data_IF_948749628873
#
_entry.id   IF_948749628873
#
_cell.length_a   1.000
_cell.length_b   1.000
_cell.length_c   1.000
_cell.angle_alpha   90.00
_cell.angle_beta   90.00
_cell.angle_gamma   90.00
#
_symmetry.space_group_name_H-M   'P 1'
#
loop_
_entity.id
_entity.type
_entity.pdbx_description
1 polymer ?
#
# COMPACT_ATOMS: atom_id res chain seq x y z
N UNK A 1 10.28 16.00 -16.36
CA UNK A 1 10.52 14.35 -15.41
C UNK A 1 9.54 13.80 -15.21
N UNK A 2 9.30 12.96 -14.91
CA UNK A 2 8.11 11.80 -14.72
C UNK A 2 8.02 11.38 -13.21
N UNK A 3 7.21 11.41 -12.40
CA UNK A 3 7.01 10.76 -11.16
C UNK A 3 6.86 8.98 -11.48
N UNK A 4 7.72 8.66 -10.51
CA UNK A 4 8.09 7.25 -10.63
C UNK A 4 7.58 6.74 -9.22
N UNK A 5 7.03 5.64 -9.39
CA UNK A 5 6.36 5.03 -7.70
C UNK A 5 6.77 3.67 -7.77
N UNK A 6 7.26 2.90 -6.69
CA UNK A 6 8.23 1.72 -6.12
C UNK A 6 7.14 0.89 -4.88
N UNK A 7 7.19 -0.39 -5.27
CA UNK A 7 6.75 -1.34 -4.08
C UNK A 7 7.02 -2.53 -4.36
N UNK A 8 6.32 -3.52 -3.32
CA UNK A 8 7.63 -4.59 -3.51
C UNK A 8 8.58 -4.68 -2.37
N UNK A 9 8.64 -5.91 -1.07
CA UNK A 9 9.40 -6.09 -0.44
C UNK A 9 10.23 -5.01 0.56
N UNK A 10 9.39 -3.69 0.46
CA UNK A 10 9.31 -2.70 1.78
C UNK A 10 9.06 -2.82 3.11
N UNK A 11 10.11 -3.02 3.71
CA UNK A 11 9.82 -3.85 5.21
C UNK A 11 10.66 -2.07 6.61
N UNK A 12 11.41 -1.77 6.27
CA UNK A 12 11.89 -0.81 7.05
C UNK A 12 12.00 0.55 6.52
N UNK A 13 12.23 1.65 7.38
CA UNK A 13 12.38 3.30 7.41
C UNK A 13 13.31 3.37 5.97
N UNK A 14 14.69 2.42 6.72
CA UNK A 14 15.71 3.09 6.16
C UNK A 14 15.62 2.81 4.30
N UNK A 15 15.02 1.70 4.06
CA UNK A 15 14.88 1.20 2.36
C UNK A 15 14.01 2.30 2.27
N UNK A 16 13.10 3.19 2.85
CA UNK A 16 12.33 4.05 2.20
C UNK A 16 13.00 5.26 1.58
N UNK A 17 13.47 5.45 2.79
CA UNK A 17 14.55 6.92 2.83
C UNK A 17 15.82 6.49 1.32
N UNK A 18 16.42 5.09 1.35
CA UNK A 18 17.48 5.49 0.36
C UNK A 18 16.82 5.30 -1.33
N UNK A 19 15.10 4.94 -1.11
CA UNK A 19 14.46 4.97 -2.64
C UNK A 19 14.08 6.48 -2.85
N UNK A 20 13.70 7.08 -1.98
CA UNK A 20 13.44 8.18 -1.91
C UNK A 20 14.41 9.18 -2.50
N UNK A 21 15.74 9.24 -1.68
CA UNK A 21 17.11 9.70 -2.20
C UNK A 21 17.69 9.49 -3.46
N UNK A 22 17.42 8.55 -4.01
CA UNK A 22 17.15 7.57 -5.04
C UNK A 22 16.90 8.42 -6.24
N UNK A 23 16.02 9.17 -5.89
CA UNK A 23 14.85 10.08 -7.20
C UNK A 23 13.30 9.82 -7.00
N UNK A 24 12.77 8.14 -5.87
CA UNK A 24 11.85 7.72 -6.29
C UNK A 24 10.70 8.80 -5.98
N UNK A 25 9.38 9.06 -6.37
CA UNK A 25 8.33 10.17 -5.71
C UNK A 25 7.45 9.43 -4.99
N UNK A 26 7.34 7.94 -4.86
CA UNK A 26 6.45 7.09 -4.04
C UNK A 26 6.81 5.98 -4.10
N UNK A 27 6.84 6.07 -2.33
CA UNK A 27 7.05 4.59 -1.86
C UNK A 27 5.14 3.84 -2.06
N UNK A 28 5.22 2.53 -2.23
CA UNK A 28 4.06 1.86 -2.22
C UNK A 28 4.11 0.79 -0.95
N UNK A 29 3.63 0.97 -0.21
CA UNK A 29 3.63 -0.18 1.50
C UNK A 29 2.27 -1.17 0.88
N UNK A 30 2.34 -2.14 0.64
CA UNK A 30 1.25 -3.00 0.06
C UNK A 30 0.93 -4.32 1.87
N UNK A 31 1.07 -5.60 2.10
CA UNK A 31 0.94 -6.00 2.82
C UNK A 31 1.89 -6.11 3.85
N UNK A 32 2.69 -5.11 4.17
CA UNK A 32 3.51 -5.02 5.62
C UNK A 32 2.86 -4.03 6.45
N UNK A 33 1.77 -2.82 5.94
CA UNK A 33 0.80 -1.91 5.50
C UNK A 33 -0.54 -2.88 6.72
N UNK A 34 -1.47 -3.76 6.37
CA UNK A 34 -1.91 -4.58 6.89
C UNK A 34 -1.59 -5.49 8.25
N UNK A 35 0.07 -5.90 7.92
CA UNK A 35 0.47 -7.00 9.08
C UNK A 35 1.02 -6.03 9.94
N UNK A 36 1.65 -4.95 9.90
CA UNK A 36 2.25 -3.66 10.92
C UNK A 36 1.44 -2.32 10.61
N UNK A 37 0.54 -2.37 10.99
CA UNK A 37 0.01 -0.64 10.89
C UNK A 37 0.52 0.09 11.73
N UNK A 38 1.84 0.07 12.43
CA UNK A 38 2.30 0.91 13.32
C UNK A 38 3.69 1.57 12.14
N UNK A 39 4.00 0.33 11.26
CA UNK A 39 4.78 0.51 10.51
C UNK A 39 5.10 1.89 9.29
N UNK A 40 3.36 1.52 8.74
CA UNK A 40 2.78 2.49 8.09
C UNK A 40 2.79 3.75 8.58
N UNK A 41 2.03 4.04 10.06
CA UNK A 41 2.05 5.08 10.63
C UNK A 41 2.93 5.97 10.25
N UNK A 42 4.00 5.19 11.03
CA UNK A 42 5.76 5.76 11.21
C UNK A 42 6.16 6.09 9.58
N UNK A 43 5.95 5.56 8.58
CA UNK A 43 6.18 6.08 7.26
C UNK A 43 5.29 7.18 7.48
N UNK A 44 4.38 7.47 7.18
CA UNK A 44 3.68 8.27 6.79
C UNK A 44 4.19 9.73 7.89
N UNK A 45 4.70 9.19 8.98
CA UNK A 45 4.95 10.17 9.99
C UNK A 45 6.77 10.71 9.23
N UNK A 46 7.35 9.62 9.25
CA UNK A 46 8.81 10.15 8.37
C UNK A 46 8.97 10.93 7.04
N UNK A 47 8.07 10.53 5.95
CA UNK A 47 8.16 10.71 4.57
C UNK A 47 6.44 11.51 3.78
N UNK A 48 6.28 12.49 4.73
CA UNK A 48 5.02 12.65 4.22
C UNK A 48 4.70 13.07 3.10
N UNK A 49 3.45 13.16 2.52
CA UNK A 49 3.50 12.82 1.11
C UNK A 49 3.74 12.10 -0.08
N UNK A 50 4.71 11.51 0.42
CA UNK A 50 5.67 10.05 -0.32
C UNK A 50 5.26 8.72 -0.13
N UNK A 51 4.25 8.48 0.87
CA UNK A 51 3.60 7.70 1.21
C UNK A 51 2.53 7.07 0.39
N UNK A 52 2.53 5.45 -0.21
CA UNK A 52 1.19 5.14 -0.71
C UNK A 52 0.66 3.78 0.03
N UNK A 53 -0.67 3.72 0.22
CA UNK A 53 -0.72 2.28 0.55
C UNK A 53 -1.26 1.18 -0.65
N UNK A 54 -1.07 -0.10 -1.07
CA UNK A 54 -1.83 -0.70 -1.81
C UNK A 54 -2.32 -1.88 -1.02
N UNK A 55 -3.68 -1.46 -1.61
CA UNK A 55 -4.74 -2.84 -1.19
C UNK A 55 -5.40 -3.77 -2.16
N UNK A 56 -5.18 -4.84 -1.86
CA UNK A 56 -5.54 -5.78 -2.85
C UNK A 56 -6.74 -6.40 -1.98
N UNK A 57 -7.69 -6.62 -2.78
CA UNK A 57 -9.34 -6.56 -2.54
C UNK A 57 -9.67 -8.34 -3.41
N UNK A 58 -10.44 -9.23 -2.38
CA UNK A 58 -11.50 -10.04 -2.85
C UNK A 58 -12.48 -9.97 -2.41
N UNK A 59 -14.16 -9.94 -2.65
CA UNK A 59 -14.91 -10.17 -2.16
C UNK A 59 -15.34 -9.15 -0.94
N UNK A 60 -15.01 -7.94 -1.13
CA UNK A 60 -14.78 -7.00 0.12
C UNK A 60 -13.32 -7.17 0.88
N UNK A 61 -12.81 -8.12 1.20
CA UNK A 61 -12.24 -8.10 2.18
C UNK A 61 -10.25 -8.11 1.47
N UNK A 62 -9.44 -7.60 2.54
CA UNK A 62 -8.20 -7.49 1.80
C UNK A 62 -7.43 -8.88 1.97
N UNK A 63 -6.55 -9.11 1.00
CA UNK A 63 -5.93 -9.96 0.64
C UNK A 63 -4.12 -9.74 0.93
N UNK A 64 -3.63 -10.24 1.15
CA UNK A 64 -2.18 -10.17 1.69
C UNK A 64 -1.57 -11.16 1.16
N UNK A 65 0.20 -11.37 1.35
CA UNK A 65 0.76 -12.31 0.65
C UNK A 65 0.93 -12.65 -0.79
N UNK A 66 1.21 -11.44 -1.49
CA UNK A 66 0.40 -12.23 -2.86
C UNK A 66 -0.86 -12.80 -2.99
N UNK A 67 -1.54 -12.32 -2.78
CA UNK A 67 -2.94 -12.69 -2.53
C UNK A 67 -3.30 -13.94 -1.91
N UNK A 68 -2.29 -14.79 -1.70
CA UNK A 68 -2.57 -16.36 -1.14
C UNK A 68 -3.42 -16.37 0.07
N UNK A 69 -3.22 -14.71 0.91
CA UNK A 69 -3.99 -15.20 2.54
C UNK A 69 -5.00 -13.96 2.16
N UNK A 70 -6.33 -14.82 2.66
CA UNK A 70 -7.43 -13.23 3.30
C UNK A 70 -7.60 -12.93 4.20
N UNK A 71 -7.29 -11.67 4.81
CA UNK A 71 -7.80 -11.08 5.80
C UNK A 71 -8.65 -11.19 6.32
N UNK A 72 -9.15 -11.32 7.71
CA UNK A 72 -10.55 -10.58 8.44
C UNK A 72 -10.93 -9.11 8.15
N UNK A 73 -10.29 -8.49 7.66
CA UNK A 73 -10.54 -6.88 7.37
C UNK A 73 -11.48 -6.49 6.22
N UNK A 74 -12.45 -5.75 6.40
CA UNK A 74 -13.38 -5.05 5.26
C UNK A 74 -12.20 -3.71 4.69
N UNK A 75 -12.60 -4.11 3.12
CA UNK A 75 -11.14 -3.40 2.27
C UNK A 75 -11.73 -1.52 3.08
N UNK A 76 -13.04 -1.24 2.98
CA UNK A 76 -13.65 0.52 3.60
C UNK A 76 -13.19 0.23 5.11
N UNK A 77 -13.26 0.06 5.94
CA UNK A 77 -12.57 0.10 7.47
C UNK A 77 -10.91 0.13 6.94
N UNK A 78 -10.22 -0.37 6.02
CA UNK A 78 -9.06 -0.47 6.25
C UNK A 78 -8.68 0.81 5.52
N UNK A 79 -9.26 1.14 4.48
CA UNK A 79 -9.16 2.52 3.76
C UNK A 79 -8.79 3.56 4.33
N UNK A 80 -10.32 3.67 5.27
CA UNK A 80 -10.10 4.80 6.01
C UNK A 80 -9.13 4.65 7.04
N UNK A 81 -9.06 3.67 7.99
CA UNK A 81 -8.01 3.48 8.96
C UNK A 81 -6.50 4.21 8.12
N UNK A 82 -6.07 3.60 7.09
CA UNK A 82 -5.13 4.76 6.41
C UNK A 82 -4.88 5.75 6.18
N UNK A 83 -6.30 6.21 5.69
CA UNK A 83 -6.38 7.59 5.15
C UNK A 83 -6.01 8.18 6.28
N UNK A 84 -6.18 7.63 7.91
CA UNK A 84 -6.24 8.21 9.16
C UNK A 84 -4.64 8.69 9.86
N UNK A 85 -3.72 7.79 9.13
CA UNK A 85 -2.32 7.43 8.86
C UNK A 85 -1.97 8.69 8.05
N UNK A 86 -2.13 8.94 7.08
CA UNK A 86 -1.64 10.34 6.19
C UNK A 86 -0.77 10.43 4.92
N UNK A 87 -1.91 8.43 4.50
CA UNK A 87 -1.06 8.65 3.04
C UNK A 87 -1.44 9.02 1.99
N UNK A 88 -0.64 8.98 1.11
CA UNK A 88 -0.81 10.10 0.17
C UNK A 88 -2.27 9.60 -0.60
N UNK A 89 -2.00 8.40 -1.03
CA UNK A 89 -2.89 8.09 -1.98
C UNK A 89 -2.59 6.25 -1.37
N UNK A 90 -4.09 5.73 -2.18
CA UNK A 90 -4.58 4.12 -1.68
C UNK A 90 -4.50 3.68 -3.63
N UNK A 91 -3.72 2.39 -3.62
CA UNK A 91 -4.01 2.04 -5.37
C UNK A 91 -5.08 0.84 -4.74
N UNK A 92 -6.12 0.83 -5.02
CA UNK A 92 -6.92 -0.59 -5.04
C UNK A 92 -6.83 -1.47 -6.01
N UNK A 93 -6.78 -2.94 -5.68
CA UNK A 93 -6.64 -3.61 -6.54
C UNK A 93 -7.81 -4.80 -6.56
N UNK A 94 -9.02 -5.03 -7.27
CA UNK A 94 -10.17 -5.81 -7.41
C UNK A 94 -9.57 -7.36 -7.99
N UNK A 95 -8.82 -8.06 -6.84
CA UNK A 95 -7.77 -9.17 -7.50
C UNK A 95 -8.77 -10.28 -8.58
N UNK A 96 -10.30 -10.11 -7.89
CA UNK A 96 -11.22 -11.21 -8.94
C UNK A 96 -10.86 -10.78 -9.80
N UNK A 97 -10.31 -10.07 -10.74
CA UNK A 97 -10.53 -9.03 -11.98
C UNK A 97 -9.69 -8.93 -12.58
N UNK A 98 -8.46 -8.91 -11.97
CA UNK A 98 -7.12 -8.72 -12.55
C UNK A 98 -6.57 -9.52 -12.92
N UNK A 99 -6.14 -8.65 -13.88
CA UNK A 99 -5.72 -9.56 -15.41
C UNK A 99 -6.48 -10.14 -16.43
N UNK A 100 -8.03 -9.91 -15.93
CA UNK A 100 -9.99 -10.40 -16.94
C UNK A 100 -9.47 -9.22 -17.98
N UNK A 101 -9.39 -8.28 -18.19
CA UNK A 101 -9.53 -7.27 -19.36
C UNK A 101 -11.37 -6.94 -19.45
N UNK A 102 -11.70 -7.00 -18.17
CA UNK A 102 -13.51 -6.86 -17.84
C UNK A 102 -13.73 -5.81 -17.60
N UNK A 103 -12.79 -5.00 -17.33
CA UNK A 103 -13.23 -3.59 -16.63
C UNK A 103 -14.50 -3.99 -15.26
N UNK A 104 -14.59 -2.82 -14.89
CA UNK A 104 -15.42 -2.49 -13.94
C UNK A 104 -17.10 -1.73 -14.11
#
# INVERSE_FOLDING_TARGET
EIPVQLGGGIRDLDTIERYLDDGLSYIIIGTAAVKNPGFLADACSAFPGQIIVGIDAKDGKVATDGWSKLSGHEVIDLAQKFEGYGVEAIIYTDIGRDGMMGGV
#
